data_IF_267862489564
#
_entry.id   IF_267862489564
#
_cell.length_a   1.000
_cell.length_b   1.000
_cell.length_c   1.000
_cell.angle_alpha   90.00
_cell.angle_beta   90.00
_cell.angle_gamma   90.00
#
_symmetry.space_group_name_H-M   'P 1'
#
loop_
_entity.id
_entity.type
_entity.pdbx_description
1 polymer ?
#
# COMPACT_ATOMS: atom_id res chain seq x y z
N UNK A 1 -41.80 -8.46 -18.90
CA UNK A 1 -41.51 -7.61 -17.48
C UNK A 1 -40.93 -6.82 -17.26
N UNK A 2 -41.13 -5.63 -16.99
CA UNK A 2 -40.07 -4.17 -17.36
C UNK A 2 -40.48 -3.41 -15.87
N UNK A 3 -39.82 -4.22 -14.71
CA UNK A 3 -39.65 -3.95 -13.25
C UNK A 3 -38.40 -3.25 -12.77
N UNK A 4 -38.72 -2.06 -12.37
CA UNK A 4 -37.10 -1.27 -11.62
C UNK A 4 -37.42 -0.96 -10.09
N UNK A 5 -36.55 -1.45 -9.42
CA UNK A 5 -36.81 -1.57 -8.00
C UNK A 5 -35.75 -0.39 -7.53
N UNK A 6 -35.80 0.61 -6.62
CA UNK A 6 -34.99 1.50 -6.34
C UNK A 6 -35.43 1.95 -4.85
N UNK A 7 -34.53 1.63 -3.88
CA UNK A 7 -34.36 1.50 -2.80
C UNK A 7 -33.06 1.78 -1.94
N UNK A 8 -33.57 2.84 -1.27
CA UNK A 8 -32.74 4.56 -0.13
C UNK A 8 -32.69 3.97 1.21
N UNK A 9 -31.93 3.92 1.78
CA UNK A 9 -31.63 3.76 3.08
C UNK A 9 -31.12 4.88 3.53
N UNK A 10 -31.57 5.47 5.21
CA UNK A 10 -30.73 6.32 6.10
C UNK A 10 -30.38 5.75 6.99
N UNK A 11 -29.03 5.91 7.42
CA UNK A 11 -27.92 5.31 8.73
C UNK A 11 -27.64 5.97 9.09
N UNK A 12 -27.31 6.24 10.43
CA UNK A 12 -26.77 7.49 11.62
C UNK A 12 -25.57 6.49 11.82
N UNK A 13 -24.11 6.82 11.97
CA UNK A 13 -22.97 6.88 12.13
C UNK A 13 -22.64 6.99 13.53
N UNK A 14 -22.21 5.60 14.14
CA UNK A 14 -21.32 6.29 15.36
C UNK A 14 -20.38 6.03 15.93
N UNK A 15 -19.31 6.86 16.16
CA UNK A 15 -17.69 7.25 16.42
C UNK A 15 -18.20 7.46 17.78
N UNK A 16 -16.86 6.73 18.57
CA UNK A 16 -16.38 7.12 20.02
C UNK A 16 -14.98 7.14 20.17
N UNK A 17 -14.16 8.17 20.28
CA UNK A 17 -13.11 8.10 20.18
C UNK A 17 -12.72 7.99 22.08
N UNK A 18 -11.67 7.12 22.32
CA UNK A 18 -10.98 7.07 23.60
C UNK A 18 -9.92 7.51 24.20
N UNK A 19 -9.58 8.23 25.09
CA UNK A 19 -7.91 8.53 25.82
C UNK A 19 -7.26 7.08 25.45
N UNK A 20 -7.44 5.96 25.49
CA UNK A 20 -6.90 4.72 25.79
C UNK A 20 -6.07 4.30 24.05
N UNK A 21 -6.64 5.06 23.11
CA UNK A 21 -6.71 4.60 22.13
C UNK A 21 -7.75 3.79 21.12
N UNK A 22 -8.33 3.01 22.32
CA UNK A 22 -9.64 2.55 21.80
C UNK A 22 -10.74 3.26 20.53
N UNK A 23 -10.87 3.23 19.43
CA UNK A 23 -11.92 3.62 18.61
C UNK A 23 -13.07 2.68 18.32
N UNK A 24 -14.44 3.09 18.56
CA UNK A 24 -15.28 2.48 18.29
C UNK A 24 -16.68 2.78 17.24
N UNK A 25 -16.94 2.42 16.45
CA UNK A 25 -17.69 2.73 15.12
C UNK A 25 -18.50 1.73 15.10
N UNK A 26 -19.94 2.32 14.18
CA UNK A 26 -20.95 1.65 14.32
C UNK A 26 -21.66 2.24 13.46
N UNK A 27 -23.20 1.68 13.81
CA UNK A 27 -24.78 2.75 13.45
C UNK A 27 -25.67 2.86 14.83
N UNK A 28 -26.43 3.65 15.02
CA UNK A 28 -26.85 3.25 15.84
C UNK A 28 -28.26 1.97 15.86
N UNK A 29 -28.51 1.96 14.31
CA UNK A 29 -29.18 0.47 14.42
C UNK A 29 -28.62 -1.25 14.98
N UNK A 30 -27.28 -0.64 14.50
CA UNK A 30 -26.43 -1.99 14.36
C UNK A 30 -25.72 -2.44 16.01
N UNK A 31 -25.79 -1.01 16.42
CA UNK A 31 -24.23 -0.61 17.84
C UNK A 31 -23.50 -0.95 17.13
N UNK A 32 -22.02 -0.73 17.99
CA UNK A 32 -21.02 -0.08 18.02
C UNK A 32 -19.87 -1.42 17.94
N UNK A 33 -18.79 -1.40 16.97
CA UNK A 33 -17.50 -2.32 17.16
C UNK A 33 -16.35 -1.92 17.50
N UNK A 34 -15.36 -2.30 18.79
CA UNK A 34 -14.44 -2.20 19.33
C UNK A 34 -13.19 -2.12 17.99
N UNK A 35 -12.26 -1.32 17.60
CA UNK A 35 -11.46 -1.40 16.86
C UNK A 35 -10.43 -0.21 17.79
N UNK A 36 -9.13 -1.51 17.88
CA UNK A 36 -7.80 -0.69 18.52
C UNK A 36 -7.29 -0.15 17.48
N UNK A 37 -6.94 1.31 17.98
CA UNK A 37 -6.29 2.33 16.86
C UNK A 37 -4.75 1.37 17.13
N UNK A 38 -4.09 0.62 16.18
CA UNK A 38 -2.75 0.23 16.09
C UNK A 38 -2.02 1.68 15.36
N UNK A 39 -1.52 2.64 16.06
CA UNK A 39 -1.04 3.67 15.88
C UNK A 39 -0.50 3.57 14.45
N UNK A 40 -1.06 4.54 13.23
CA UNK A 40 -1.02 4.31 11.99
C UNK A 40 0.58 4.73 11.64
N UNK A 41 1.30 3.84 11.62
CA UNK A 41 2.95 4.12 11.42
C UNK A 41 2.48 3.99 9.54
N UNK A 42 2.64 5.55 9.79
CA UNK A 42 3.15 5.88 8.03
C UNK A 42 4.47 5.30 7.85
N UNK A 43 5.09 4.65 8.00
CA UNK A 43 6.66 4.25 8.14
C UNK A 43 6.40 2.60 7.61
N UNK A 44 6.97 2.52 6.47
CA UNK A 44 7.51 1.21 5.96
C UNK A 44 8.05 0.42 7.20
N UNK A 45 7.99 -0.78 6.93
CA UNK A 45 8.26 -1.34 8.19
C UNK A 45 10.00 -1.46 7.75
N UNK A 46 10.43 -0.72 9.01
CA UNK A 46 11.66 -0.84 8.69
C UNK A 46 12.76 -1.84 8.53
N UNK A 47 13.32 -1.98 7.58
CA UNK A 47 14.05 -3.34 7.05
C UNK A 47 14.63 -3.99 8.34
N UNK A 48 14.36 -5.26 8.53
CA UNK A 48 15.00 -5.50 9.35
C UNK A 48 16.47 -6.23 10.03
N UNK A 49 17.42 -5.16 9.36
CA UNK A 49 18.75 -4.91 9.28
C UNK A 49 18.84 -4.64 10.86
N UNK A 50 19.02 -5.52 11.90
CA UNK A 50 20.06 -5.13 12.90
C UNK A 50 20.98 -5.66 12.80
N UNK A 51 22.09 -4.76 12.72
CA UNK A 51 23.35 -4.47 12.36
C UNK A 51 23.71 -5.28 13.67
N UNK A 52 24.12 -6.79 13.86
CA UNK A 52 24.98 -7.38 14.45
C UNK A 52 26.07 -7.03 15.19
N UNK A 53 26.83 -5.79 14.81
CA UNK A 53 28.23 -5.68 15.09
C UNK A 53 28.09 -3.84 15.31
N UNK A 54 27.39 -2.71 15.31
CA UNK A 54 27.46 -1.63 16.09
C UNK A 54 28.54 -2.19 17.01
N UNK A 55 29.67 -1.73 16.90
CA UNK A 55 30.42 -2.27 18.22
C UNK A 55 30.28 -1.31 19.32
N UNK A 56 30.41 -1.26 20.68
CA UNK A 56 30.17 -0.34 21.74
C UNK A 56 30.94 0.55 21.71
N UNK A 57 29.90 1.82 20.94
CA UNK A 57 31.01 3.66 20.85
C UNK A 57 30.14 3.69 21.81
N UNK A 58 30.54 4.34 22.88
CA UNK A 58 30.53 5.21 24.15
C UNK A 58 29.39 6.45 23.71
N UNK A 59 28.14 6.27 23.79
CA UNK A 59 27.66 7.36 23.19
C UNK A 59 26.08 7.28 22.32
N UNK A 60 26.28 6.56 22.16
CA UNK A 60 24.90 5.87 21.15
C UNK A 60 23.95 5.30 21.70
N UNK A 61 22.36 6.21 22.17
CA UNK A 61 21.75 5.62 23.34
C UNK A 61 21.33 6.85 24.29
N UNK A 62 22.25 7.81 23.99
CA UNK A 62 21.29 9.27 24.59
C UNK A 62 20.35 9.88 24.14
N UNK A 63 19.24 10.33 24.68
CA UNK A 63 18.45 10.94 24.22
C UNK A 63 18.58 12.40 23.27
N UNK A 64 18.73 12.48 21.84
CA UNK A 64 19.37 13.44 20.84
C UNK A 64 19.09 15.00 21.67
N UNK A 65 19.84 15.74 22.12
CA UNK A 65 20.00 16.94 22.24
C UNK A 65 19.35 18.03 20.93
N UNK A 66 19.00 19.01 21.27
CA UNK A 66 18.45 20.38 20.52
C UNK A 66 19.95 20.38 19.54
N UNK A 67 20.71 20.39 19.39
CA UNK A 67 22.31 20.50 18.59
C UNK A 67 22.36 19.15 17.80
N UNK A 68 21.91 17.95 18.09
CA UNK A 68 21.55 17.02 17.06
C UNK A 68 20.62 17.08 15.95
N UNK A 69 19.58 17.89 16.14
CA UNK A 69 18.45 18.40 15.15
C UNK A 69 19.43 19.40 14.35
N UNK A 70 20.72 19.50 13.93
CA UNK A 70 21.05 20.52 12.98
C UNK A 70 20.36 20.37 11.40
N UNK A 71 19.31 21.18 10.94
CA UNK A 71 18.80 21.34 9.91
C UNK A 71 19.71 21.01 9.29
N UNK A 72 19.46 19.71 7.60
CA UNK A 72 20.29 19.25 6.81
C UNK A 72 20.64 20.31 5.93
N UNK A 73 21.61 20.74 5.83
CA UNK A 73 21.76 21.60 4.46
C UNK A 73 21.30 21.52 3.25
N UNK A 74 20.50 21.98 2.85
CA UNK A 74 20.18 22.06 1.19
C UNK A 74 20.61 21.74 0.11
N UNK A 75 20.42 20.05 0.32
CA UNK A 75 21.13 19.69 -0.82
C UNK A 75 21.28 19.84 -2.05
N UNK A 76 22.04 20.63 -2.39
CA UNK A 76 22.02 20.91 -3.99
C UNK A 76 21.99 20.46 -4.81
N UNK A 77 21.53 19.00 -4.84
CA UNK A 77 20.73 17.95 -5.64
C UNK A 77 22.11 17.13 -6.25
N UNK A 78 23.42 18.18 -6.11
CA UNK A 78 24.22 17.58 -6.56
C UNK A 78 25.30 16.20 -6.28
N UNK A 79 24.78 14.66 -6.71
CA UNK A 79 25.42 13.40 -6.38
C UNK A 79 26.91 13.33 -7.22
N UNK A 80 27.78 13.47 -6.55
CA UNK A 80 29.35 13.45 -7.16
C UNK A 80 29.41 12.10 -7.57
N UNK A 81 28.67 11.03 -7.37
CA UNK A 81 28.94 9.41 -7.66
C UNK A 81 28.09 9.23 -8.50
N UNK A 82 26.71 9.90 -9.11
CA UNK A 82 25.79 9.86 -10.14
C UNK A 82 26.49 9.60 -11.67
N UNK A 83 26.40 8.73 -12.07
CA UNK A 83 26.80 8.20 -13.26
C UNK A 83 25.38 8.46 -14.45
N UNK A 84 25.46 8.95 -15.75
CA UNK A 84 25.08 9.71 -16.69
C UNK A 84 24.08 8.26 -17.16
N UNK A 85 22.91 8.24 -17.70
CA UNK A 85 22.28 6.71 -18.10
C UNK A 85 23.25 5.70 -18.98
N UNK A 86 24.15 6.55 -19.97
CA UNK A 86 24.64 6.01 -20.77
C UNK A 86 26.26 5.28 -20.42
N UNK A 87 26.32 6.48 -19.18
CA UNK A 87 27.32 5.51 -18.48
C UNK A 87 26.57 4.13 -18.10
N UNK A 88 25.13 4.14 -17.41
CA UNK A 88 24.96 3.31 -16.90
C UNK A 88 24.26 1.58 -18.10
N UNK A 89 24.33 2.11 -19.13
CA UNK A 89 23.92 1.35 -19.86
C UNK A 89 24.87 0.47 -21.10
N UNK A 90 26.23 1.04 -20.89
CA UNK A 90 26.82 0.93 -22.05
C UNK A 90 27.73 -0.86 -22.09
N UNK A 91 27.43 -1.53 -20.77
CA UNK A 91 27.57 -3.14 -20.40
C UNK A 91 26.47 -3.74 -20.23
N UNK A 92 25.07 -3.15 -20.64
CA UNK A 92 24.18 -3.89 -21.11
C UNK A 92 24.33 -4.39 -22.29
N UNK A 93 23.49 -6.64 -22.41
CA UNK A 93 23.53 -6.65 -23.59
C UNK A 93 22.55 -5.99 -24.41
N UNK A 94 22.44 -6.28 -25.72
CA UNK A 94 21.32 -5.27 -27.08
C UNK A 94 20.14 -5.47 -26.52
N UNK A 95 19.21 -4.67 -25.14
CA UNK A 95 17.88 -5.20 -25.48
C UNK A 95 17.42 -5.37 -26.52
N UNK A 96 16.69 -6.20 -26.92
CA UNK A 96 15.66 -6.30 -28.44
C UNK A 96 14.40 -5.51 -27.58
N UNK A 97 13.65 -4.69 -27.90
CA UNK A 97 12.28 -4.12 -27.21
C UNK A 97 11.50 -5.39 -27.74
N UNK A 98 11.10 -6.02 -26.97
CA UNK A 98 9.78 -7.21 -26.99
C UNK A 98 8.50 -6.46 -27.16
N UNK A 99 8.40 -6.25 -28.28
CA UNK A 99 6.88 -5.73 -28.57
C UNK A 99 5.60 -6.84 -28.12
N UNK A 100 5.42 -7.01 -26.93
CA UNK A 100 4.14 -7.53 -27.02
C UNK A 100 2.79 -7.28 -27.61
N UNK A 101 2.97 -8.36 -28.69
CA UNK A 101 1.58 -7.54 -29.83
C UNK A 101 0.00 -8.00 -28.73
N UNK A 102 -0.33 -7.83 -28.03
CA UNK A 102 -1.32 -7.57 -27.31
C UNK A 102 -2.96 -7.82 -28.29
N UNK A 103 -2.37 -8.90 -29.34
CA UNK A 103 -3.68 -9.19 -30.69
C UNK A 103 -4.76 -9.73 -29.75
N UNK A 104 -5.98 -9.41 -29.42
CA UNK A 104 -6.94 -9.86 -28.46
C UNK A 104 -7.56 -10.57 -29.83
N UNK A 105 -7.32 -11.95 -30.19
CA UNK A 105 -8.58 -12.17 -31.40
C UNK A 105 -9.76 -12.42 -30.79
N UNK A 106 -10.86 -12.31 -31.43
CA UNK A 106 -12.08 -12.06 -30.75
C UNK A 106 -12.68 -13.60 -31.01
N UNK A 107 -12.26 -14.14 -29.25
CA UNK A 107 -13.09 -15.34 -29.22
C UNK A 107 -14.08 -15.73 -28.70
N UNK A 108 -14.97 -15.94 -29.91
CA UNK A 108 -16.45 -16.10 -30.22
C UNK A 108 -16.51 -17.18 -28.97
N UNK A 109 -16.66 -16.37 -28.28
CA UNK A 109 -17.71 -17.15 -26.95
C UNK A 109 -18.83 -17.91 -27.42
N UNK A 110 -18.60 -18.89 -27.93
CA UNK A 110 -19.74 -19.86 -28.68
C UNK A 110 -20.72 -20.28 -27.42
N UNK A 111 -22.18 -19.93 -27.00
CA UNK A 111 -22.76 -20.41 -26.24
C UNK A 111 -23.23 -22.21 -26.02
N UNK A 112 -22.38 -22.32 -24.62
CA UNK A 112 -22.85 -23.57 -24.33
C UNK A 112 -24.77 -23.65 -23.65
N UNK A 113 -25.45 -24.49 -24.50
CA UNK A 113 -26.59 -24.77 -24.33
C UNK A 113 -26.29 -25.88 -22.94
N UNK A 114 -26.42 -25.94 -22.09
CA UNK A 114 -27.22 -27.76 -21.11
C UNK A 114 -27.86 -28.40 -21.57
N UNK A 115 -28.68 -28.93 -22.40
CA UNK A 115 -29.97 -29.71 -22.01
C UNK A 115 -30.30 -29.94 -20.83
N UNK A 116 -31.23 -29.93 -20.05
CA UNK A 116 -31.64 -30.32 -18.84
C UNK A 116 -32.34 -31.63 -19.65
N UNK A 117 -32.16 -32.84 -18.94
CA UNK A 117 -32.66 -34.12 -19.60
C UNK A 117 -33.37 -34.32 -18.72
N UNK A 118 -34.63 -34.79 -18.30
CA UNK A 118 -35.81 -35.11 -17.64
C UNK A 118 -35.53 -36.74 -17.56
N UNK A 119 -35.12 -36.83 -16.06
CA UNK A 119 -35.79 -38.35 -15.23
C UNK A 119 -36.42 -38.54 -14.11
N UNK A 120 -37.59 -39.03 -14.37
CA UNK A 120 -38.67 -39.92 -13.57
C UNK A 120 -38.61 -39.02 -12.33
#
# INVERSE_FOLDING_TARGET
RRETLSRQWQYRSLIQTCPSGVFRVGTVERGMKEHQLLPKRHTLPLPIFTPTELGVRLGRGAPHTEHDLQPFPTRDGVCPSKRSVDEITRDLPPIKPVLMEFTKAPRALGRSMSQEAQRG
#
